data_IF_048708256352
#
_entry.id   IF_048708256352
#
_cell.length_a   1.000
_cell.length_b   1.000
_cell.length_c   1.000
_cell.angle_alpha   90.00
_cell.angle_beta   90.00
_cell.angle_gamma   90.00
#
_symmetry.space_group_name_H-M   'P 1'
#
loop_
_entity.id
_entity.type
_entity.pdbx_description
1 polymer ?
#
# COMPACT_ATOMS: atom_id res chain seq x y z
N UNK A 1 -5.41 5.56 6.26
CA UNK A 1 -4.40 5.53 6.29
C UNK A 1 -3.42 6.04 5.66
N UNK A 2 -3.11 6.36 4.33
CA UNK A 2 -2.22 7.28 3.34
C UNK A 2 -2.81 9.00 3.52
N UNK A 3 -4.38 8.90 3.54
CA UNK A 3 -4.39 10.65 3.41
C UNK A 3 -4.10 10.60 4.93
N UNK A 4 -4.54 9.92 5.86
CA UNK A 4 -4.70 10.43 7.48
C UNK A 4 -2.74 10.40 8.07
N UNK A 5 -1.84 9.94 6.87
CA UNK A 5 -0.45 9.73 7.14
C UNK A 5 -0.27 11.50 6.72
N UNK A 6 -0.54 11.92 5.67
CA UNK A 6 -0.50 12.94 5.02
C UNK A 6 -0.91 14.40 5.81
N UNK A 7 -2.20 14.14 6.29
CA UNK A 7 -2.83 14.72 6.78
C UNK A 7 -1.81 14.85 8.40
N UNK A 8 -1.23 13.97 8.89
CA UNK A 8 -0.56 14.32 10.16
C UNK A 8 0.92 14.09 9.96
N UNK A 9 1.28 14.53 8.66
CA UNK A 9 2.56 14.90 8.03
C UNK A 9 3.54 13.64 8.39
N UNK A 10 3.07 12.36 8.48
CA UNK A 10 3.95 11.62 8.44
C UNK A 10 4.99 10.89 7.17
N UNK A 11 6.34 10.47 7.57
CA UNK A 11 7.23 10.59 6.52
C UNK A 11 6.94 9.22 6.27
N UNK A 12 6.53 8.13 6.73
CA UNK A 12 6.35 7.25 6.65
C UNK A 12 5.34 6.48 7.47
N UNK A 13 5.21 4.93 6.33
CA UNK A 13 4.01 4.51 7.29
C UNK A 13 4.55 3.09 7.39
N UNK A 14 4.39 2.48 8.09
CA UNK A 14 5.21 1.26 8.91
C UNK A 14 3.94 0.21 9.48
N UNK A 15 3.76 -0.91 9.20
CA UNK A 15 2.78 -2.13 9.35
C UNK A 15 3.26 -3.41 9.33
N UNK A 16 2.15 -4.10 10.24
CA UNK A 16 2.36 -6.03 10.16
C UNK A 16 1.28 -6.09 9.80
N UNK A 17 1.31 -7.27 8.89
CA UNK A 17 -0.14 -7.08 8.12
C UNK A 17 0.33 -8.67 7.75
N UNK A 18 -0.87 -9.63 8.06
CA UNK A 18 -1.24 -11.28 7.54
C UNK A 18 -0.83 -11.59 6.19
N UNK A 19 -0.21 -12.53 5.58
CA UNK A 19 0.31 -12.64 4.29
C UNK A 19 -0.17 -12.57 3.44
N UNK A 20 -1.48 -12.86 3.34
CA UNK A 20 -2.16 -12.30 1.90
C UNK A 20 -2.52 -10.69 1.83
N UNK A 21 -2.31 -10.21 2.87
CA UNK A 21 -2.68 -8.59 2.70
C UNK A 21 -1.15 -8.17 2.27
N UNK A 22 0.27 -8.56 2.94
CA UNK A 22 1.56 -8.26 2.30
C UNK A 22 1.76 -8.48 1.10
N UNK A 23 1.16 -9.69 0.66
CA UNK A 23 1.33 -9.93 -1.08
C UNK A 23 0.79 -8.97 -1.69
N UNK A 24 -0.61 -8.51 -1.21
CA UNK A 24 -2.02 -7.84 -2.44
C UNK A 24 -0.79 -5.99 -2.35
N UNK A 25 -0.33 -5.73 -1.16
CA UNK A 25 0.14 -4.87 -1.16
C UNK A 25 1.61 -4.29 -1.23
N UNK A 26 2.06 -5.50 -1.64
CA UNK A 26 4.29 -5.79 -2.24
C UNK A 26 3.19 -5.78 -4.08
N UNK A 27 2.51 -6.19 -4.56
CA UNK A 27 2.14 -6.53 -5.93
C UNK A 27 1.29 -5.23 -6.21
N UNK A 28 0.20 -4.65 -5.14
CA UNK A 28 0.06 -2.82 -5.96
C UNK A 28 1.03 -2.21 -5.61
N UNK A 29 2.80 -2.53 -5.61
CA UNK A 29 3.36 -1.49 -5.32
C UNK A 29 2.98 -0.74 -4.20
N UNK A 30 2.77 -0.55 -3.28
CA UNK A 30 2.37 0.30 -2.36
C UNK A 30 3.04 0.17 -1.35
N UNK A 31 3.19 -0.95 -0.78
CA UNK A 31 4.24 -1.24 0.55
C UNK A 31 5.69 -1.98 -0.02
N UNK A 32 6.63 -1.94 0.81
CA UNK A 32 7.99 -2.82 0.53
C UNK A 32 8.16 -3.78 1.63
N UNK A 33 8.47 -4.90 1.78
CA UNK A 33 8.94 -5.44 2.99
C UNK A 33 10.21 -5.31 3.53
N UNK A 34 10.10 -5.31 4.83
CA UNK A 34 11.40 -5.20 5.63
C UNK A 34 12.35 -5.78 5.78
N UNK A 35 11.51 -7.38 6.24
CA UNK A 35 11.80 -8.94 6.47
C UNK A 35 11.07 -9.63 6.02
N UNK A 36 11.62 -10.79 6.13
CA UNK A 36 10.64 -11.81 5.71
C UNK A 36 9.75 -12.24 6.66
N UNK A 37 8.30 -12.83 6.28
CA UNK A 37 7.79 -13.03 6.82
C UNK A 37 7.73 -14.13 8.11
N UNK A 38 6.96 -13.81 8.76
CA UNK A 38 7.33 -14.58 10.78
C UNK A 38 6.11 -14.68 10.88
N UNK A 39 6.18 -15.84 12.21
CA UNK A 39 4.61 -16.42 12.48
C UNK A 39 5.16 -15.48 14.35
N UNK A 40 3.06 -15.02 14.42
CA UNK A 40 3.02 -14.14 15.51
C UNK A 40 1.66 -14.67 15.74
N UNK A 41 2.18 -15.81 16.75
CA UNK A 41 0.49 -16.31 17.58
C UNK A 41 0.99 -17.72 16.54
N UNK A 42 -0.38 -18.06 15.20
CA UNK A 42 -0.97 -18.59 14.93
C UNK A 42 -0.92 -17.83 13.47
N UNK A 43 -0.46 -16.50 13.18
CA UNK A 43 -0.34 -15.73 12.31
C UNK A 43 0.50 -15.32 11.26
N UNK A 44 1.05 -16.20 10.36
CA UNK A 44 2.12 -15.99 9.47
C UNK A 44 1.96 -14.21 9.09
N UNK A 45 2.75 -12.95 9.34
CA UNK A 45 2.85 -11.93 9.36
C UNK A 45 4.58 -11.48 8.95
N UNK A 46 3.42 -10.15 7.84
CA UNK A 46 4.91 -9.32 7.07
C UNK A 46 4.99 -8.33 7.81
N UNK A 47 6.46 -8.02 7.83
CA UNK A 47 6.12 -6.57 7.88
C UNK A 47 6.58 -5.56 7.06
N UNK A 48 5.82 -4.66 6.67
CA UNK A 48 6.03 -3.53 5.06
C UNK A 48 6.10 -2.08 5.96
N UNK A 49 6.67 -0.93 4.98
CA UNK A 49 7.26 0.07 5.19
C UNK A 49 6.79 0.86 3.82
N UNK A 50 6.70 2.13 3.67
CA UNK A 50 7.16 2.61 2.56
C UNK A 50 6.63 4.31 2.72
N UNK A 51 7.48 5.40 2.14
CA UNK A 51 7.18 6.62 2.40
C UNK A 51 5.75 7.20 2.14
N UNK A 52 4.79 8.32 3.10
CA UNK A 52 3.25 8.13 2.23
C UNK A 52 3.42 8.83 0.76
N UNK A 53 4.34 9.75 0.64
CA UNK A 53 4.46 10.54 -0.56
C UNK A 53 4.68 9.71 -1.85
N UNK A 54 5.29 8.70 -1.75
CA UNK A 54 5.62 7.48 -2.40
C UNK A 54 4.15 6.37 -2.91
N UNK A 55 3.93 5.95 -2.15
CA UNK A 55 2.52 5.54 -1.32
C UNK A 55 1.32 6.62 -2.91
N UNK A 56 1.34 7.77 -2.59
CA UNK A 56 0.39 8.78 -3.31
C UNK A 56 0.53 8.54 -4.29
N UNK A 57 2.14 8.66 -4.69
CA UNK A 57 2.54 8.46 -6.24
C UNK A 57 2.03 7.26 -7.24
N UNK A 58 2.33 6.12 -6.64
CA UNK A 58 1.59 4.83 -7.28
C UNK A 58 0.15 4.85 -6.86
N UNK A 59 -0.04 5.14 -6.29
CA UNK A 59 -1.65 5.32 -6.22
C UNK A 59 -2.59 6.29 -7.39
N UNK A 60 -1.92 7.25 -7.16
CA UNK A 60 -2.40 8.37 -8.36
C UNK A 60 -2.20 8.12 -9.81
N UNK A 61 -0.94 7.41 -10.12
CA UNK A 61 -0.56 6.69 -11.32
C UNK A 61 -1.28 5.91 -11.75
N UNK A 62 -1.68 4.91 -10.95
CA UNK A 62 -2.88 3.82 -11.26
C UNK A 62 -4.05 4.17 -11.30
N UNK A 63 -4.57 5.18 -10.38
CA UNK A 63 -6.12 5.60 -10.50
C UNK A 63 -5.79 6.45 -12.09
N UNK A 64 -5.12 7.02 -12.48
CA UNK A 64 -4.82 7.90 -13.94
C UNK A 64 -4.80 6.79 -14.84
N UNK A 65 -4.37 5.65 -14.59
CA UNK A 65 -4.38 4.87 -15.81
C UNK A 65 -5.34 4.33 -16.33
N UNK A 66 -6.13 3.93 -15.23
CA UNK A 66 -7.71 3.85 -14.44
C UNK A 66 -8.90 3.99 -15.44
N UNK A 67 -8.45 5.63 -15.14
CA UNK A 67 -9.02 6.82 -15.69
C UNK A 67 -9.72 6.83 -17.20
N UNK A 68 -7.84 6.71 -17.47
CA UNK A 68 -7.73 6.49 -19.11
C UNK A 68 -8.22 5.47 -19.72
N UNK A 69 -7.43 3.99 -19.34
CA UNK A 69 -7.99 2.81 -19.91
C UNK A 69 -9.44 2.12 -20.03
N UNK A 70 -10.16 2.73 -18.62
CA UNK A 70 -11.74 1.91 -18.63
C UNK A 70 -12.65 3.17 -18.78
N UNK A 71 -13.50 2.98 -19.67
CA UNK A 71 -14.39 3.91 -19.35
C UNK A 71 -15.26 4.23 -18.54
N UNK A 72 -15.49 2.98 -17.78
CA UNK A 72 -16.53 2.77 -16.60
C UNK A 72 -16.22 3.83 -15.32
N UNK A 73 -14.62 4.26 -15.41
CA UNK A 73 -14.32 5.03 -13.97
C UNK A 73 -14.11 6.61 -14.89
N UNK A 74 -14.90 6.90 -16.03
CA UNK A 74 -15.23 8.45 -16.10
C UNK A 74 -15.99 9.45 -16.28
N UNK A 75 -17.37 8.32 -15.59
CA UNK A 75 -18.32 8.65 -15.36
C UNK A 75 -18.88 8.44 -13.77
N UNK A 76 -18.47 9.00 -12.85
CA UNK A 76 -18.19 9.04 -11.23
C UNK A 76 -17.28 10.23 -11.18
#
# INVERSE_FOLDING_TARGET
MIEFGLLRRLSRIVTVTELRMDHILRRAGWLTRIREPDTIGVTRAGRLYRGVEEILRVVRRRMALALRCCPRYRSA
#
